data_IF_575251164640
#
_entry.id   IF_575251164640
#
_cell.length_a   1.000
_cell.length_b   1.000
_cell.length_c   1.000
_cell.angle_alpha   90.00
_cell.angle_beta   90.00
_cell.angle_gamma   90.00
#
_symmetry.space_group_name_H-M   'P 1'
#
loop_
_entity.id
_entity.type
_entity.pdbx_description
1 polymer ?
#
# COMPACT_ATOMS: atom_id res chain seq x y z
N UNK A 1 35.03 30.23 -16.23
CA UNK A 1 33.91 30.28 -15.97
C UNK A 1 33.53 28.60 -16.82
N UNK A 2 33.53 27.23 -15.77
CA UNK A 2 33.58 26.18 -15.91
C UNK A 2 31.81 25.56 -16.78
N UNK A 3 31.90 25.39 -17.62
CA UNK A 3 29.97 24.73 -17.76
C UNK A 3 30.05 23.54 -17.11
N UNK A 4 28.65 24.03 -16.47
CA UNK A 4 28.20 22.92 -15.73
C UNK A 4 27.87 21.78 -16.40
N UNK A 5 28.24 20.12 -15.96
CA UNK A 5 27.97 19.37 -16.49
C UNK A 5 26.97 18.59 -16.79
N UNK A 6 25.71 19.46 -16.30
CA UNK A 6 24.31 18.97 -15.98
C UNK A 6 23.72 19.57 -16.62
N UNK A 7 23.66 20.44 -17.79
CA UNK A 7 22.76 21.24 -18.31
C UNK A 7 22.03 20.53 -19.53
N UNK A 8 20.76 19.88 -18.76
CA UNK A 8 19.32 19.39 -19.74
C UNK A 8 19.16 20.38 -21.10
N UNK A 9 19.87 19.46 -21.86
CA UNK A 9 19.14 20.37 -23.05
C UNK A 9 17.80 19.41 -23.14
N UNK A 10 16.78 20.52 -23.72
CA UNK A 10 15.60 20.26 -24.23
C UNK A 10 15.65 18.80 -25.16
N UNK A 11 14.50 18.31 -25.33
CA UNK A 11 14.57 17.05 -26.21
C UNK A 11 13.93 17.91 -26.97
N UNK A 12 14.86 17.85 -28.45
CA UNK A 12 14.21 18.73 -29.67
C UNK A 12 12.93 17.60 -30.06
N UNK A 13 11.62 17.48 -31.25
CA UNK A 13 10.74 16.76 -31.35
C UNK A 13 10.54 17.45 -32.80
N UNK A 14 10.42 16.42 -33.81
CA UNK A 14 10.01 16.85 -35.31
C UNK A 14 8.38 16.61 -35.57
N UNK A 15 7.69 16.30 -34.19
CA UNK A 15 6.11 15.97 -34.22
C UNK A 15 5.41 17.12 -34.83
N UNK A 16 4.68 17.38 -36.07
CA UNK A 16 4.19 17.82 -36.72
C UNK A 16 2.51 17.79 -35.98
N UNK A 17 2.73 18.33 -34.69
CA UNK A 17 1.06 18.38 -33.17
C UNK A 17 0.22 19.21 -34.17
N UNK A 18 0.35 19.93 -35.41
CA UNK A 18 -0.80 20.22 -36.15
C UNK A 18 -1.53 19.38 -37.05
N UNK A 19 -0.45 18.62 -37.49
CA UNK A 19 -1.32 17.44 -38.78
C UNK A 19 -2.74 16.68 -38.68
N UNK A 20 -3.62 16.47 -39.33
CA UNK A 20 -4.47 15.58 -39.26
C UNK A 20 -4.33 13.72 -38.43
N UNK A 21 -3.20 13.82 -38.61
CA UNK A 21 -2.70 12.40 -37.99
C UNK A 21 -2.74 12.53 -36.90
N UNK A 22 -1.79 13.41 -36.36
CA UNK A 22 -1.46 13.75 -34.87
C UNK A 22 -2.84 14.21 -34.26
N UNK A 23 -3.75 15.04 -34.59
CA UNK A 23 -4.89 14.89 -33.94
C UNK A 23 -5.70 14.00 -34.42
N UNK A 24 -6.02 13.10 -34.92
CA UNK A 24 -6.59 11.92 -34.69
C UNK A 24 -6.23 10.54 -33.29
N UNK A 25 -4.96 10.91 -33.71
CA UNK A 25 -4.41 9.63 -32.35
C UNK A 25 -4.11 10.74 -31.13
N UNK A 26 -4.12 12.02 -30.97
CA UNK A 26 -4.16 12.52 -29.62
C UNK A 26 -5.54 12.18 -29.27
N UNK A 27 -6.78 12.49 -29.91
CA UNK A 27 -7.70 12.27 -29.82
C UNK A 27 -8.19 10.63 -29.06
N UNK A 28 -7.80 9.67 -30.33
CA UNK A 28 -8.13 8.47 -30.09
C UNK A 28 -7.09 7.91 -28.31
N UNK A 29 -6.30 8.78 -28.05
CA UNK A 29 -5.82 8.40 -26.76
C UNK A 29 -6.21 9.36 -25.82
N UNK A 30 -7.02 10.87 -25.94
CA UNK A 30 -7.60 11.37 -24.93
C UNK A 30 -9.02 10.49 -24.71
N UNK A 31 -9.51 9.91 -25.86
CA UNK A 31 -10.56 9.29 -25.14
C UNK A 31 -10.36 7.82 -24.57
N UNK A 32 -9.74 7.36 -24.61
CA UNK A 32 -8.69 6.28 -23.76
C UNK A 32 -8.33 6.65 -21.91
N UNK A 33 -8.05 7.78 -22.14
CA UNK A 33 -7.56 8.55 -20.68
C UNK A 33 -8.96 8.91 -20.28
N UNK A 34 -9.74 9.57 -20.91
CA UNK A 34 -11.36 9.97 -20.10
C UNK A 34 -11.90 8.02 -19.93
N UNK A 35 -12.27 7.09 -20.73
CA UNK A 35 -12.53 5.84 -19.89
C UNK A 35 -12.21 5.12 -18.92
N UNK A 36 -10.67 5.74 -18.44
CA UNK A 36 -9.56 5.33 -17.65
C UNK A 36 -9.99 6.28 -15.94
N UNK A 37 -10.43 7.07 -16.45
CA UNK A 37 -10.69 7.87 -15.06
C UNK A 37 -11.76 7.49 -14.14
N UNK A 38 -13.21 7.09 -14.79
CA UNK A 38 -13.55 6.18 -13.37
C UNK A 38 -13.25 5.39 -12.56
N UNK A 39 -12.24 4.49 -13.18
CA UNK A 39 -11.58 3.11 -12.58
C UNK A 39 -10.40 3.84 -11.58
N UNK A 40 -10.21 5.13 -11.93
CA UNK A 40 -8.97 5.57 -11.29
C UNK A 40 -10.25 5.85 -9.82
N UNK A 41 -10.97 6.92 -10.25
CA UNK A 41 -11.65 7.22 -9.37
C UNK A 41 -12.60 6.35 -8.00
N UNK A 42 -12.97 5.10 -8.71
CA UNK A 42 -13.22 4.09 -7.84
C UNK A 42 -12.02 3.43 -6.71
N UNK A 43 -10.77 3.34 -7.36
CA UNK A 43 -9.71 2.80 -7.00
C UNK A 43 -9.63 3.74 -5.48
N UNK A 44 -9.45 5.03 -5.83
CA UNK A 44 -9.26 6.11 -4.52
C UNK A 44 -10.46 5.97 -3.46
N UNK A 45 -11.60 5.76 -4.13
CA UNK A 45 -12.58 5.64 -2.91
C UNK A 45 -12.09 4.38 -2.14
N UNK A 46 -11.58 3.23 -2.27
CA UNK A 46 -10.97 1.95 -1.42
C UNK A 46 -12.38 0.95 -1.51
N UNK A 47 -13.08 0.71 -0.07
CA UNK A 47 -13.96 0.36 0.08
C UNK A 47 -15.17 1.08 -0.33
N UNK A 48 -16.37 0.12 -0.42
CA UNK A 48 -18.14 0.87 0.00
C UNK A 48 -18.44 1.76 0.70
N UNK A 49 -19.29 2.52 0.31
CA UNK A 49 -19.60 3.23 1.17
C UNK A 49 -19.88 2.67 2.67
N UNK A 50 -20.96 2.39 2.50
CA UNK A 50 -21.00 1.22 4.28
C UNK A 50 -19.58 0.57 5.24
N UNK A 51 -18.46 -0.13 4.27
CA UNK A 51 -17.37 0.08 4.83
C UNK A 51 -16.42 1.45 5.57
N UNK A 52 -16.82 2.15 4.92
CA UNK A 52 -15.85 3.51 4.59
C UNK A 52 -16.50 4.13 6.12
N UNK A 53 -18.01 4.25 6.12
CA UNK A 53 -18.46 4.82 7.23
C UNK A 53 -18.60 4.08 8.55
N UNK A 54 -18.69 2.75 8.68
CA UNK A 54 -18.19 1.87 9.89
C UNK A 54 -16.39 2.09 10.61
N UNK A 55 -15.76 2.14 9.29
CA UNK A 55 -14.07 2.83 9.80
C UNK A 55 -14.33 3.79 10.01
N UNK A 56 -14.94 5.00 10.20
CA UNK A 56 -14.96 6.31 10.66
C UNK A 56 -15.68 6.24 11.75
N UNK A 57 -16.92 5.48 12.16
CA UNK A 57 -17.49 5.52 13.55
C UNK A 57 -16.91 4.71 14.34
N UNK A 58 -15.47 3.86 13.97
CA UNK A 58 -14.47 3.53 14.98
C UNK A 58 -13.87 4.55 15.08
N UNK A 59 -13.46 5.97 14.88
CA UNK A 59 -13.02 7.19 15.24
C UNK A 59 -11.38 6.76 14.38
N UNK A 60 -11.12 5.90 13.15
CA UNK A 60 -10.51 5.75 12.12
C UNK A 60 -10.40 6.47 11.06
N UNK A 61 -9.17 7.12 11.01
CA UNK A 61 -9.00 7.49 9.34
C UNK A 61 -8.80 6.92 8.07
N UNK A 62 -9.09 7.22 7.59
CA UNK A 62 -9.64 6.59 6.08
C UNK A 62 -7.47 6.47 5.68
N UNK A 63 -7.64 5.09 4.39
CA UNK A 63 -6.17 5.21 4.22
C UNK A 63 -5.46 6.60 3.68
N UNK A 64 -6.42 6.91 2.91
CA UNK A 64 -5.87 7.85 2.01
C UNK A 64 -6.07 9.37 2.95
N UNK A 65 -6.51 9.78 3.97
CA UNK A 65 -6.23 10.63 5.20
C UNK A 65 -5.09 10.65 6.08
N UNK A 66 -4.88 9.12 6.09
CA UNK A 66 -3.51 9.19 6.53
C UNK A 66 -2.64 9.20 5.94
N UNK A 67 -2.30 8.99 4.80
CA UNK A 67 -1.06 9.31 3.68
C UNK A 67 -1.32 11.14 3.71
N UNK A 68 -2.43 11.43 3.20
CA UNK A 68 -2.08 13.27 3.26
C UNK A 68 -1.90 13.95 4.85
N UNK A 69 -2.25 12.93 6.07
CA UNK A 69 -2.06 13.42 7.61
C UNK A 69 -0.34 13.49 7.57
N UNK A 70 0.23 12.49 7.15
CA UNK A 70 1.73 11.80 7.06
C UNK A 70 2.63 12.55 6.33
N UNK A 71 2.11 12.94 4.99
CA UNK A 71 3.02 13.82 3.65
C UNK A 71 3.41 15.51 4.41
N UNK A 72 4.32 15.81 4.02
CA UNK A 72 5.12 17.12 4.13
C UNK A 72 3.54 18.05 3.88
N UNK A 73 3.41 19.25 4.05
CA UNK A 73 2.34 20.21 3.63
C UNK A 73 2.99 20.33 1.85
N UNK A 74 1.93 20.16 0.74
CA UNK A 74 1.88 20.43 -0.38
C UNK A 74 3.15 19.82 -0.68
N UNK A 75 3.16 18.45 -0.29
CA UNK A 75 4.21 17.94 -1.18
C UNK A 75 3.24 16.72 -2.04
N UNK A 76 3.97 16.17 -3.43
CA UNK A 76 2.59 15.61 -3.94
C UNK A 76 3.14 13.82 -3.46
N UNK A 77 2.39 13.28 -3.83
CA UNK A 77 2.03 11.62 -3.75
C UNK A 77 2.58 10.99 -5.40
N UNK A 78 3.25 10.33 -5.59
CA UNK A 78 3.08 9.51 -6.45
C UNK A 78 3.13 7.75 -6.36
N UNK A 79 1.77 7.87 -6.72
CA UNK A 79 0.98 6.33 -5.98
C UNK A 79 1.38 5.59 -7.43
N UNK A 80 1.61 4.19 -6.93
CA UNK A 80 2.49 3.21 -7.87
C UNK A 80 1.61 1.94 -7.79
N UNK A 81 1.37 1.35 -8.81
CA UNK A 81 -0.12 0.50 -9.13
C UNK A 81 -1.52 0.58 -8.56
N UNK A 82 -1.72 1.60 -9.17
CA UNK A 82 -3.35 1.97 -8.73
C UNK A 82 -4.33 1.03 -8.84
N UNK A 83 -4.32 0.68 -10.25
CA UNK A 83 -4.99 -0.29 -10.84
C UNK A 83 -4.84 -1.55 -10.91
N UNK A 84 -3.35 -1.87 -9.50
CA UNK A 84 -3.39 -3.46 -9.99
C UNK A 84 -4.02 -4.61 -9.72
N UNK A 85 -5.29 -3.93 -9.00
CA UNK A 85 -6.24 -5.66 -8.60
C UNK A 85 -7.74 -5.13 -9.95
N UNK A 86 -7.37 -4.76 -10.45
CA UNK A 86 -8.62 -4.03 -11.79
C UNK A 86 -8.84 -5.85 -12.09
N UNK A 87 -10.16 -6.11 -12.00
CA UNK A 87 -10.91 -7.17 -12.80
C UNK A 87 -10.22 -8.49 -12.08
N UNK A 88 -9.74 -8.18 -10.94
CA UNK A 88 -9.37 -9.74 -10.51
C UNK A 88 -9.60 -10.57 -9.19
N UNK A 89 -10.49 -9.47 -9.07
CA UNK A 89 -11.45 -10.14 -7.48
C UNK A 89 -12.61 -9.66 -7.59
N UNK A 90 -13.60 -10.71 -7.25
CA UNK A 90 -14.79 -10.31 -7.26
C UNK A 90 -15.48 -9.23 -5.40
N UNK A 91 -15.55 -8.15 -5.91
CA UNK A 91 -16.19 -7.07 -4.72
C UNK A 91 -14.86 -6.68 -4.15
N UNK A 92 -13.75 -6.64 -4.83
CA UNK A 92 -12.89 -5.88 -4.95
C UNK A 92 -12.63 -4.91 -5.58
N UNK A 93 -12.81 -3.53 -5.47
CA UNK A 93 -11.79 -2.42 -6.02
C UNK A 93 -10.59 -2.74 -6.73
N UNK A 94 -10.40 -1.71 -8.11
CA UNK A 94 -8.98 -1.77 -8.87
C UNK A 94 -8.06 -1.55 -8.01
N UNK A 95 -7.79 -0.55 -6.68
CA UNK A 95 -6.78 -0.38 -5.76
C UNK A 95 -6.48 -1.91 -4.98
N UNK A 96 -7.34 -2.55 -5.07
CA UNK A 96 -7.22 -3.99 -4.21
C UNK A 96 -7.21 -3.37 -2.49
N UNK A 97 -6.56 -4.23 -1.92
CA UNK A 97 -6.68 -3.68 0.05
C UNK A 97 -5.38 -2.55 0.38
N UNK A 98 -4.54 -2.37 -0.50
CA UNK A 98 -3.28 -1.68 -0.50
C UNK A 98 -3.50 -0.27 -1.63
N UNK A 99 -2.43 0.36 -0.94
CA UNK A 99 -1.61 2.03 -1.92
C UNK A 99 -0.19 1.93 -1.57
N UNK A 100 0.54 2.21 -2.72
CA UNK A 100 1.86 2.29 -2.46
C UNK A 100 2.27 3.70 -3.04
N UNK A 101 3.24 4.06 -2.53
CA UNK A 101 3.65 5.13 -3.18
C UNK A 101 5.07 5.85 -2.76
N UNK A 102 5.24 6.92 -3.67
CA UNK A 102 6.52 7.88 -2.92
C UNK A 102 5.63 8.90 -2.85
N UNK A 103 6.25 9.37 -1.38
CA UNK A 103 5.50 10.66 -1.10
C UNK A 103 7.38 11.65 0.07
N UNK A 104 6.81 12.47 0.38
CA UNK A 104 7.75 13.61 0.93
C UNK A 104 7.46 13.48 2.60
N UNK A 105 8.40 12.87 3.38
CA UNK A 105 7.90 12.72 4.93
C UNK A 105 9.29 13.62 5.41
N UNK A 106 8.83 14.71 6.58
CA UNK A 106 10.31 15.82 7.05
C UNK A 106 10.85 15.72 6.16
N UNK A 107 10.82 16.28 4.86
CA UNK A 107 12.10 16.65 3.62
C UNK A 107 12.26 15.43 3.50
N UNK A 108 12.18 14.38 3.70
CA UNK A 108 12.94 13.51 3.13
C UNK A 108 11.88 12.19 2.00
N UNK A 109 12.24 11.54 0.61
CA UNK A 109 11.33 11.17 -0.26
C UNK A 109 11.20 9.65 0.77
N UNK A 110 10.06 9.25 0.96
CA UNK A 110 9.59 7.62 1.58
C UNK A 110 8.85 6.90 0.64
N UNK A 111 9.05 5.74 0.60
CA UNK A 111 8.00 4.82 0.33
C UNK A 111 6.79 4.43 1.60
N UNK A 112 5.74 4.53 0.66
CA UNK A 112 4.14 4.79 2.01
C UNK A 112 3.87 3.33 1.40
N UNK A 113 3.69 2.49 2.53
CA UNK A 113 2.93 0.87 2.00
C UNK A 113 2.09 1.22 2.92
N UNK A 114 0.60 1.07 2.42
CA UNK A 114 -1.01 1.58 3.06
C UNK A 114 -1.88 -0.03 3.02
N UNK A 115 -1.86 -0.01 4.16
CA UNK A 115 -3.14 -1.28 4.21
C UNK A 115 -4.80 -0.43 3.99
N UNK A 116 -5.58 -0.43 2.94
CA UNK A 116 -6.75 -0.21 3.32
C UNK A 116 -7.87 -1.30 3.72
N UNK A 117 -8.00 -1.17 4.97
CA UNK A 117 -8.85 -2.06 5.62
C UNK A 117 -10.49 -1.96 5.44
N UNK A 118 -10.70 -0.76 4.73
CA UNK A 118 -12.16 -0.73 4.13
C UNK A 118 -12.75 -1.28 2.97
N UNK A 119 -11.44 -2.14 2.80
CA UNK A 119 -11.68 -3.15 1.40
C UNK A 119 -11.38 -4.66 2.42
N UNK A 120 -12.39 -5.57 2.14
CA UNK A 120 -12.16 -6.61 2.74
C UNK A 120 -11.16 -6.95 4.56
N UNK A 121 -11.31 -5.84 5.24
CA UNK A 121 -10.31 -5.49 6.46
C UNK A 121 -8.98 -5.73 5.96
N UNK A 122 -8.55 -5.36 4.69
CA UNK A 122 -6.90 -5.09 4.44
C UNK A 122 -6.81 -6.44 4.42
N UNK A 123 -7.05 -7.69 3.78
CA UNK A 123 -6.72 -9.10 3.60
C UNK A 123 -5.84 -8.88 2.26
N UNK A 124 -4.80 -9.32 2.79
CA UNK A 124 -3.98 -9.50 1.34
C UNK A 124 -3.95 -10.75 0.34
N UNK A 125 -4.26 -10.35 -0.97
CA UNK A 125 -4.29 -11.00 -2.05
C UNK A 125 -3.25 -11.57 -2.69
N UNK A 126 -2.58 -12.30 -3.49
CA UNK A 126 -1.63 -12.55 -4.25
C UNK A 126 -1.28 -11.02 -5.05
N UNK A 127 -1.85 -10.18 -5.62
CA UNK A 127 -2.19 -9.27 -6.34
C UNK A 127 -1.03 -8.28 -5.27
N UNK A 128 -2.01 -8.35 -4.15
CA UNK A 128 -1.34 -7.40 -2.64
C UNK A 128 0.21 -7.35 -2.76
N UNK A 129 0.55 -8.84 -2.38
CA UNK A 129 1.56 -9.71 -2.34
C UNK A 129 2.29 -9.09 -3.18
N UNK A 130 2.57 -8.87 -4.59
CA UNK A 130 2.53 -8.48 -5.37
C UNK A 130 3.38 -6.95 -5.65
N UNK A 131 1.97 -6.29 -5.08
CA UNK A 131 2.04 -4.69 -4.98
C UNK A 131 3.22 -4.60 -3.96
N UNK A 132 3.05 -5.12 -2.66
CA UNK A 132 3.76 -4.65 -1.66
C UNK A 132 5.69 -5.32 -2.21
N UNK A 133 5.67 -6.32 -2.46
CA UNK A 133 7.18 -6.70 -2.63
C UNK A 133 7.77 -5.25 -3.99
N UNK A 134 6.80 -5.43 -5.14
CA UNK A 134 7.18 -4.19 -6.14
C UNK A 134 7.58 -3.29 -5.32
N UNK A 135 6.84 -2.37 -4.63
CA UNK A 135 7.08 -0.99 -3.37
C UNK A 135 8.43 -1.10 -3.03
N UNK A 136 8.58 -2.48 -2.61
CA UNK A 136 10.02 -2.63 -1.63
C UNK A 136 11.00 -2.56 -2.49
N UNK A 137 11.27 -3.37 -3.19
CA UNK A 137 12.13 -3.58 -4.48
C UNK A 137 12.65 -1.60 -4.92
N UNK A 138 11.47 -1.04 -5.72
CA UNK A 138 11.44 -0.05 -5.46
C UNK A 138 12.14 0.32 -4.46
N UNK A 139 11.99 0.91 -3.17
CA UNK A 139 12.60 1.57 -2.50
C UNK A 139 14.07 1.20 -1.69
N UNK A 140 14.04 -0.11 -1.82
CA UNK A 140 15.99 -0.61 -2.26
C UNK A 140 16.88 -0.27 -3.06
N UNK A 141 16.06 -0.13 -4.37
CA UNK A 141 16.86 0.46 -5.53
C UNK A 141 17.35 2.09 -5.77
N UNK A 142 16.10 2.32 -4.88
CA UNK A 142 16.43 4.00 -4.50
C UNK A 142 16.87 4.09 -3.30
N UNK A 143 17.26 3.49 -2.28
CA UNK A 143 17.40 3.91 -0.93
C UNK A 143 16.13 4.69 -0.13
N UNK A 144 14.96 4.07 -0.62
CA UNK A 144 14.51 4.92 0.40
C UNK A 144 13.77 4.14 1.42
N UNK A 145 13.67 5.11 2.85
CA UNK A 145 12.69 4.55 3.90
C UNK A 145 11.42 4.23 3.28
N UNK A 146 11.17 2.99 4.34
CA UNK A 146 9.62 2.71 3.83
C UNK A 146 8.84 3.11 5.12
N UNK A 147 7.34 3.27 4.91
CA UNK A 147 6.79 3.36 6.29
C UNK A 147 5.14 2.83 5.65
N UNK A 148 4.99 1.95 6.64
CA UNK A 148 4.20 1.03 6.48
C UNK A 148 2.79 1.30 7.36
N UNK A 149 1.76 1.72 7.24
CA UNK A 149 0.45 1.72 7.55
C UNK A 149 0.23 0.24 8.09
N UNK A 150 -0.39 -0.35 9.05
CA UNK A 150 -0.93 -1.41 9.16
C UNK A 150 -1.81 -1.44 9.54
N UNK A 151 -2.77 -2.20 9.17
CA UNK A 151 -3.72 -2.88 9.24
C UNK A 151 -4.76 -4.37 7.99
N UNK A 152 -4.93 -5.00 8.43
CA UNK A 152 -4.46 -6.05 7.85
C UNK A 152 -5.35 -7.57 8.81
N UNK A 153 -6.32 -7.83 7.82
CA UNK A 153 -6.93 -8.92 8.24
C UNK A 153 -5.85 -10.21 7.99
N UNK A 154 -4.83 -10.23 7.63
CA UNK A 154 -3.95 -11.47 7.40
C UNK A 154 -3.82 -12.03 5.73
N UNK A 155 -3.62 -13.80 5.42
CA UNK A 155 -3.93 -13.65 4.15
C UNK A 155 -5.45 -14.25 3.63
N UNK A 156 -5.51 -14.16 2.43
CA UNK A 156 -6.53 -14.25 1.61
C UNK A 156 -6.71 -16.04 1.85
N UNK A 157 -7.24 -17.14 2.35
CA UNK A 157 -7.05 -18.32 2.52
C UNK A 157 -7.26 -18.81 1.17
N UNK A 158 -8.80 -19.16 0.33
CA UNK A 158 -8.51 -18.97 -0.70
C UNK A 158 -7.48 -18.97 -2.33
N UNK A 159 -6.76 -17.97 -1.78
CA UNK A 159 -5.55 -17.64 -2.85
C UNK A 159 -4.48 -18.03 -2.10
N UNK A 160 -4.25 -18.97 -1.17
CA UNK A 160 -3.16 -19.13 -0.18
C UNK A 160 -2.27 -19.65 -1.86
N UNK A 161 -2.28 -20.33 -2.66
CA UNK A 161 -1.56 -20.96 -3.75
C UNK A 161 -0.76 -19.68 -4.20
N UNK A 162 -1.56 -18.52 -4.96
CA UNK A 162 -0.40 -17.11 -5.16
C UNK A 162 0.28 -16.52 -4.66
N UNK A 163 0.01 -16.92 -2.88
CA UNK A 163 0.55 -16.22 -1.47
C UNK A 163 1.46 -17.19 -0.90
N UNK A 164 1.79 -18.04 -1.56
CA UNK A 164 2.77 -18.68 -0.72
C UNK A 164 4.14 -17.95 0.19
N UNK A 165 4.59 -17.83 0.96
CA UNK A 165 5.67 -17.43 1.52
C UNK A 165 6.96 -17.85 0.74
N UNK A 166 6.83 -18.14 -0.32
CA UNK A 166 8.13 -18.22 -0.92
C UNK A 166 8.61 -17.10 -2.09
N UNK A 167 10.04 -17.50 -2.41
CA UNK A 167 10.61 -16.52 -3.31
C UNK A 167 9.51 -15.82 -4.82
N UNK A 168 9.24 -14.45 -4.46
CA UNK A 168 8.15 -13.71 -5.05
C UNK A 168 7.08 -13.36 -4.89
N UNK A 169 7.20 -14.05 -3.77
CA UNK A 169 5.79 -14.32 -3.29
C UNK A 169 5.65 -13.54 -1.76
N UNK A 170 5.04 -13.76 -0.95
CA UNK A 170 4.82 -13.43 0.26
C UNK A 170 5.85 -13.60 1.14
N UNK A 171 6.74 -14.48 1.14
CA UNK A 171 7.73 -14.83 1.49
C UNK A 171 9.53 -13.73 1.36
N UNK A 172 8.97 -12.79 0.19
CA UNK A 172 9.64 -11.76 -0.17
C UNK A 172 9.18 -10.45 0.38
N UNK A 173 8.32 -10.41 0.65
CA UNK A 173 8.27 -9.20 1.74
C UNK A 173 9.03 -9.19 3.05
N UNK A 174 9.03 -9.95 3.93
CA UNK A 174 9.36 -10.18 4.88
C UNK A 174 11.26 -10.25 4.58
N UNK A 175 11.68 -10.92 3.77
CA UNK A 175 13.11 -11.06 3.00
C UNK A 175 13.82 -9.85 3.04
N UNK A 176 12.72 -9.20 1.78
CA UNK A 176 13.32 -7.46 1.46
C UNK A 176 13.39 -6.79 2.79
N UNK A 177 12.85 -6.81 3.68
CA UNK A 177 12.20 -6.00 4.96
C UNK A 177 13.42 -6.19 5.67
N UNK A 178 13.83 -7.40 5.66
CA UNK A 178 15.03 -7.64 7.04
C UNK A 178 16.16 -7.42 6.39
N UNK A 179 16.34 -7.77 4.38
CA UNK A 179 17.94 -7.35 4.08
C UNK A 179 17.48 -5.60 3.96
N UNK A 180 16.78 -5.10 3.40
CA UNK A 180 16.78 -3.54 3.59
C UNK A 180 17.57 -2.70 4.61
N UNK A 181 16.70 -3.09 5.90
CA UNK A 181 17.02 -2.60 7.18
C UNK A 181 18.35 -3.18 7.88
N UNK A 182 19.39 -4.04 7.02
CA UNK A 182 20.77 -4.68 7.41
C UNK A 182 21.11 -3.35 6.41
N UNK A 183 21.13 -3.08 5.20
CA UNK A 183 21.67 -2.28 4.49
C UNK A 183 21.28 -0.72 4.99
N UNK A 184 20.95 -0.85 6.45
CA UNK A 184 20.27 0.86 6.39
C UNK A 184 19.47 1.55 6.02
N UNK A 185 18.56 0.61 5.71
CA UNK A 185 17.59 1.57 5.07
C UNK A 185 15.92 1.10 5.76
N UNK A 186 15.90 2.63 6.34
CA UNK A 186 15.00 2.31 7.57
C UNK A 186 13.06 1.79 7.15
N UNK A 187 12.73 1.01 8.00
CA UNK A 187 11.54 0.00 8.24
C UNK A 187 10.76 0.54 9.35
N UNK A 188 9.90 1.69 9.13
CA UNK A 188 9.28 2.15 10.04
C UNK A 188 7.72 1.44 10.10
N UNK A 189 6.78 0.91 10.56
CA UNK A 189 5.45 0.98 11.22
C UNK A 189 4.85 1.34 11.56
N UNK A 190 3.19 1.77 11.21
CA UNK A 190 2.59 2.15 11.87
C UNK A 190 0.98 1.71 11.95
N UNK A 191 1.13 0.90 12.83
CA UNK A 191 -0.06 -0.02 13.25
C UNK A 191 -1.48 0.77 13.83
N UNK A 192 -2.44 1.06 12.85
CA UNK A 192 -3.40 1.34 12.69
C UNK A 192 -4.54 0.60 13.07
N UNK A 193 -4.63 -0.16 13.09
CA UNK A 193 -5.69 -1.54 13.67
C UNK A 193 -5.35 -2.77 13.93
N UNK A 194 -6.37 -4.04 14.10
CA UNK A 194 -5.76 -5.03 14.46
C UNK A 194 -4.70 -5.32 13.13
N UNK A 195 -4.20 -6.62 13.16
CA UNK A 195 -2.89 -6.90 12.50
C UNK A 195 -2.83 -7.91 12.35
N UNK A 196 -3.18 -8.87 11.76
CA UNK A 196 -3.01 -10.45 11.60
C UNK A 196 -2.28 -11.08 11.31
N UNK A 197 -1.77 -12.56 11.63
CA UNK A 197 -1.44 -13.37 11.26
C UNK A 197 0.21 -12.77 10.32
N UNK A 198 0.48 -13.31 8.89
CA UNK A 198 1.68 -12.26 8.07
C UNK A 198 1.49 -10.82 8.30
N UNK A 199 -0.30 -10.29 8.50
CA UNK A 199 0.00 -8.74 8.63
C UNK A 199 0.95 -8.23 9.93
N UNK A 200 0.60 -9.17 10.93
CA UNK A 200 1.64 -9.08 12.22
C UNK A 200 3.21 -9.10 12.20
N UNK A 201 3.48 -9.94 11.38
CA UNK A 201 4.78 -9.98 11.15
C UNK A 201 5.75 -8.68 10.25
N UNK A 202 4.84 -7.97 9.53
CA UNK A 202 5.54 -7.14 8.93
C UNK A 202 5.71 -5.64 9.90
N UNK A 203 5.34 -5.40 10.48
CA UNK A 203 5.47 -4.55 11.86
C UNK A 203 6.66 -5.19 12.61
N UNK A 204 6.14 -6.25 12.86
CA UNK A 204 6.81 -7.35 13.82
C UNK A 204 8.47 -6.97 13.19
N UNK A 205 8.93 -7.12 12.14
CA UNK A 205 10.22 -6.99 11.64
C UNK A 205 10.96 -5.51 11.13
N UNK A 206 9.86 -4.60 11.37
CA UNK A 206 10.32 -3.16 11.22
C UNK A 206 11.50 -2.47 12.32
N UNK A 207 12.26 -1.85 12.08
CA UNK A 207 13.19 -0.80 12.87
C UNK A 207 12.27 -0.21 13.94
N UNK A 208 11.38 0.23 13.63
CA UNK A 208 10.39 1.14 14.34
C UNK A 208 9.28 0.53 14.60
N UNK A 209 8.78 0.77 15.48
CA UNK A 209 6.89 -0.01 15.63
C UNK A 209 6.20 1.57 16.21
N UNK A 210 5.07 1.89 15.83
CA UNK A 210 3.92 2.70 16.47
C UNK A 210 2.88 2.20 16.06
N UNK A 211 2.28 1.74 17.77
CA UNK A 211 1.11 1.20 17.68
C UNK A 211 0.37 2.59 18.38
N UNK A 212 -1.28 2.64 17.44
CA UNK A 212 -2.20 3.76 17.57
C UNK A 212 -2.73 3.10 18.81
N UNK A 213 -2.99 3.63 19.97
CA UNK A 213 -3.78 3.71 21.29
C UNK A 213 -4.98 3.03 21.22
N UNK A 214 -5.49 2.48 21.82
CA UNK A 214 -6.64 2.01 21.23
C UNK A 214 -7.45 1.64 20.43
N UNK A 215 -6.55 1.60 19.07
CA UNK A 215 -6.88 1.36 17.62
C UNK A 215 -5.83 -0.18 16.92
N UNK A 216 -4.77 0.13 17.28
CA UNK A 216 -3.88 -0.84 16.52
C UNK A 216 -3.27 -2.19 17.71
N UNK A 217 -3.73 -3.01 17.10
CA UNK A 217 -3.27 -4.18 17.58
C UNK A 217 -2.48 -5.24 17.05
N UNK A 218 -1.68 -6.59 17.38
CA UNK A 218 -0.99 -7.37 16.45
C UNK A 218 -1.04 -8.83 17.48
N UNK A 219 -1.82 -9.74 16.24
CA UNK A 219 -1.87 -11.01 16.63
C UNK A 219 -1.42 -12.01 15.87
N UNK A 220 -1.21 -13.27 16.12
CA UNK A 220 -0.80 -14.26 15.40
C UNK A 220 -2.15 -14.93 14.90
N UNK A 221 -3.30 -15.49 16.15
CA UNK A 221 -4.59 -15.08 15.68
C UNK A 221 -5.41 -14.71 16.10
N UNK A 222 -6.64 -14.31 15.22
CA UNK A 222 -7.53 -13.33 15.79
C UNK A 222 -8.10 -13.77 16.58
N UNK A 223 -8.89 -12.90 17.70
CA UNK A 223 -9.73 -13.16 18.84
C UNK A 223 -10.81 -14.76 18.43
N UNK A 224 -11.46 -14.33 17.64
CA UNK A 224 -12.30 -14.90 16.92
C UNK A 224 -11.71 -16.44 16.46
N UNK A 225 -10.82 -16.33 15.78
CA UNK A 225 -10.13 -17.47 15.33
C UNK A 225 -9.94 -18.70 16.88
N UNK A 226 -9.67 -17.95 17.78
CA UNK A 226 -8.60 -18.57 19.16
C UNK A 226 -10.03 -18.81 19.37
N UNK A 227 -10.98 -18.32 19.83
CA UNK A 227 -12.39 -18.59 20.40
C UNK A 227 -12.58 -19.96 19.06
N UNK A 228 -12.97 -20.01 18.21
CA UNK A 228 -13.11 -20.91 17.40
C UNK A 228 -12.84 -22.32 17.57
N UNK A 229 -11.11 -22.00 18.01
CA UNK A 229 -10.27 -23.16 17.98
C UNK A 229 -10.25 -23.55 19.34
N UNK A 230 -10.39 -22.94 20.82
CA UNK A 230 -10.00 -23.16 21.96
C UNK A 230 -11.66 -23.04 22.93
N UNK A 231 -12.97 -22.78 22.39
CA UNK A 231 -14.26 -22.52 22.62
C UNK A 231 -13.84 -21.72 24.24
N UNK A 232 -13.12 -21.08 24.04
CA UNK A 232 -12.22 -19.63 25.04
C UNK A 232 -12.56 -18.06 24.62
N UNK A 233 -13.48 -17.20 25.28
CA UNK A 233 -13.49 -16.11 24.78
C UNK A 233 -11.80 -15.23 25.26
N UNK A 234 -10.86 -14.78 24.43
CA UNK A 234 -9.77 -14.56 24.34
C UNK A 234 -9.98 -13.01 25.13
N UNK A 235 -9.37 -12.61 26.33
CA UNK A 235 -8.71 -11.49 26.45
C UNK A 235 -7.78 -10.63 25.26
N UNK A 236 -8.53 -9.90 24.72
CA UNK A 236 -7.26 -9.09 23.78
C UNK A 236 -6.02 -8.54 23.95
N UNK A 237 -5.98 -8.31 25.41
CA UNK A 237 -4.61 -7.35 26.05
C UNK A 237 -3.65 -8.99 26.08
N UNK A 238 -3.73 -10.18 26.37
CA UNK A 238 -3.35 -11.44 26.76
C UNK A 238 -2.74 -11.74 25.09
N UNK A 239 -3.41 -11.36 23.83
CA UNK A 239 -3.11 -12.11 22.74
C UNK A 239 -1.92 -11.91 21.53
N UNK A 240 -1.76 -10.37 22.00
CA UNK A 240 -0.69 -9.92 21.04
C UNK A 240 -0.46 -8.32 21.85
N UNK A 241 0.24 -7.35 21.26
CA UNK A 241 0.77 -6.29 21.49
C UNK A 241 0.20 -5.13 21.39
N UNK A 242 -0.49 -4.50 22.43
CA UNK A 242 -1.48 -3.37 21.81
C UNK A 242 -0.78 -2.04 22.52
#
# INVERSE_FOLDING_TARGET
MGDSPHAMHPIQSDIATDSADFQRQRDAFLSRMAALQPRRDEATLGGNEKSRKLHKSRGQMLPRERIAALLDPGSPFLEIGHLAGADLYDGVPPGATMITGVGQVSGRACMLIVNDATVKGGTMYGMTTKRHTRAQLFAWQHRLPCITMVQSGGGFLPDLANMFPDEGMAGSIMYNQVKMSAEGIAQIALVHGPSTAGGAYIPALCDEVVIIRNQGAMFLGSPQLVFAATGRVPNTRNLGLE
#
